data_IF_340105368992
#
_entry.id   IF_340105368992
#
_cell.length_a   1.000
_cell.length_b   1.000
_cell.length_c   1.000
_cell.angle_alpha   90.00
_cell.angle_beta   90.00
_cell.angle_gamma   90.00
#
_symmetry.space_group_name_H-M   'P 1'
#
loop_
_entity.id
_entity.type
_entity.pdbx_description
1 polymer ?
#
# COMPACT_ATOMS: atom_id res chain seq x y z
N UNK A 1 -15.73 -8.68 -19.83
CA UNK A 1 -16.68 -8.20 -18.75
C UNK A 1 -16.90 -9.26 -18.55
N UNK A 2 -17.13 -10.55 -17.53
CA UNK A 2 -17.90 -11.70 -17.43
C UNK A 2 -18.94 -11.20 -16.31
N UNK A 3 -19.94 -11.75 -16.86
CA UNK A 3 -21.87 -11.02 -16.57
C UNK A 3 -22.05 -10.94 -15.05
N UNK A 4 -20.92 -10.86 -13.98
CA UNK A 4 -21.42 -10.59 -12.64
C UNK A 4 -20.15 -10.14 -12.15
N UNK A 5 -19.25 -9.17 -12.52
CA UNK A 5 -18.09 -8.90 -11.94
C UNK A 5 -18.79 -7.34 -11.41
N UNK A 6 -17.67 -7.39 -9.85
CA UNK A 6 -18.55 -6.37 -9.66
C UNK A 6 -17.20 -4.89 -9.86
N UNK A 7 -17.82 -3.62 -10.29
CA UNK A 7 -17.17 -2.90 -10.80
C UNK A 7 -16.37 -2.01 -10.08
N UNK A 8 -15.02 -1.68 -9.97
CA UNK A 8 -14.40 -0.63 -8.87
C UNK A 8 -13.57 0.42 -9.93
N UNK A 9 -13.71 1.30 -9.23
CA UNK A 9 -12.66 2.58 -9.57
C UNK A 9 -11.63 2.76 -8.80
N UNK A 10 -10.49 2.87 -8.90
CA UNK A 10 -8.65 3.02 -8.71
C UNK A 10 -8.76 4.56 -8.67
N UNK A 11 -8.56 5.43 -7.97
CA UNK A 11 -7.94 6.93 -7.51
C UNK A 11 -6.27 6.55 -7.04
N UNK A 12 -5.91 7.79 -7.54
CA UNK A 12 -4.40 7.51 -7.30
C UNK A 12 -3.60 5.86 -7.31
N UNK A 13 -3.98 5.61 -8.31
CA UNK A 13 -3.96 3.94 -8.60
C UNK A 13 -2.33 3.68 -8.98
N UNK A 14 -1.63 4.93 -9.20
CA UNK A 14 -0.07 4.60 -8.97
C UNK A 14 0.49 3.22 -10.29
N UNK A 15 1.00 2.18 -9.85
CA UNK A 15 1.86 1.16 -10.56
C UNK A 15 0.71 -0.05 -10.74
N UNK A 16 -0.31 0.25 -9.76
CA UNK A 16 -1.69 -0.74 -10.04
C UNK A 16 -1.40 -1.64 -8.62
N UNK A 17 -0.35 -1.53 -7.34
CA UNK A 17 -0.21 -2.88 -6.55
C UNK A 17 -1.44 -2.82 -6.03
N UNK A 18 -2.29 -1.79 -5.27
CA UNK A 18 -3.54 -2.40 -4.60
C UNK A 18 -5.14 -2.80 -5.70
N UNK A 19 -4.79 -2.66 -6.90
CA UNK A 19 -5.66 -2.98 -8.20
C UNK A 19 -5.32 -4.41 -8.59
N UNK A 20 -4.17 -5.06 -8.70
CA UNK A 20 -3.59 -6.12 -8.52
C UNK A 20 -4.12 -7.05 -7.19
N UNK A 21 -3.58 -6.70 -6.37
CA UNK A 21 -4.38 -7.13 -5.01
C UNK A 21 -5.80 -7.14 -4.57
N UNK A 22 -6.47 -6.06 -5.70
CA UNK A 22 -7.98 -6.21 -5.33
C UNK A 22 -8.60 -7.02 -6.21
N UNK A 23 -7.89 -7.01 -7.31
CA UNK A 23 -8.18 -8.44 -8.58
C UNK A 23 -7.76 -9.62 -8.05
N UNK A 24 -6.68 -9.58 -7.39
CA UNK A 24 -6.14 -11.15 -7.43
C UNK A 24 -5.71 -11.84 -9.02
N UNK A 25 -5.84 -13.04 -8.77
CA UNK A 25 -5.46 -13.87 -9.70
C UNK A 25 -3.82 -13.85 -9.87
N UNK A 26 -2.85 -13.90 -9.26
CA UNK A 26 -1.82 -13.94 -9.25
C UNK A 26 -0.69 -14.85 -8.31
N UNK A 27 0.20 -15.19 -8.43
CA UNK A 27 1.00 -16.23 -7.20
C UNK A 27 2.07 -15.34 -6.47
N UNK A 28 2.49 -15.68 -5.31
CA UNK A 28 3.76 -14.89 -4.92
C UNK A 28 4.43 -16.04 -4.02
N UNK A 29 5.17 -16.16 -4.09
CA UNK A 29 5.91 -17.29 -3.06
C UNK A 29 5.47 -18.88 -2.78
N UNK A 30 4.80 -19.04 -3.67
CA UNK A 30 4.65 -20.72 -3.82
C UNK A 30 3.12 -20.54 -3.17
N UNK A 31 2.68 -19.57 -3.26
CA UNK A 31 1.03 -19.34 -3.07
C UNK A 31 0.08 -18.67 -3.94
N UNK A 32 -1.31 -19.56 -3.93
CA UNK A 32 -1.89 -18.32 -5.85
C UNK A 32 -2.31 -17.88 -4.64
N UNK A 33 -2.68 -16.21 -4.72
CA UNK A 33 -3.92 -15.52 -4.95
C UNK A 33 -5.19 -15.31 -5.68
N UNK A 34 -6.03 -16.20 -5.31
CA UNK A 34 -7.39 -16.22 -6.18
C UNK A 34 -7.77 -15.57 -7.03
N UNK A 35 -8.01 -15.32 -7.89
CA UNK A 35 -9.30 -13.94 -8.56
C UNK A 35 -10.27 -13.91 -7.56
N UNK A 36 -10.55 -12.72 -7.64
CA UNK A 36 -11.78 -12.04 -6.77
C UNK A 36 -12.66 -11.89 -8.12
N UNK A 37 -13.93 -11.15 -7.93
CA UNK A 37 -15.04 -10.68 -8.43
C UNK A 37 -14.97 -9.69 -8.83
N UNK A 38 -13.95 -9.04 -8.62
CA UNK A 38 -13.74 -7.27 -8.78
C UNK A 38 -13.10 -6.86 -10.18
N UNK A 39 -13.36 -6.27 -11.08
CA UNK A 39 -13.19 -5.66 -12.46
C UNK A 39 -13.02 -4.03 -11.93
N UNK A 40 -12.14 -3.44 -12.38
CA UNK A 40 -10.96 -2.30 -12.08
C UNK A 40 -11.75 -1.93 -14.08
N UNK A 41 -12.55 -0.71 -13.82
CA UNK A 41 -13.67 -0.30 -14.63
C UNK A 41 -13.30 1.39 -14.85
N UNK A 42 -12.52 1.97 -14.04
CA UNK A 42 -11.91 2.87 -14.14
C UNK A 42 -10.54 3.32 -13.39
N UNK A 43 -10.03 3.52 -13.62
CA UNK A 43 -8.45 3.70 -12.93
C UNK A 43 -7.83 5.05 -13.35
N UNK A 44 -6.79 6.26 -12.43
CA UNK A 44 -6.31 7.45 -12.48
C UNK A 44 -5.58 7.46 -11.55
N UNK A 45 -4.39 8.43 -12.08
CA UNK A 45 -2.90 8.89 -11.44
C UNK A 45 -2.36 9.79 -12.53
N UNK A 46 -1.46 11.04 -11.63
CA UNK A 46 -1.15 12.00 -12.62
C UNK A 46 -0.03 11.47 -12.79
N UNK A 47 0.89 10.63 -12.54
CA UNK A 47 2.39 10.27 -12.61
C UNK A 47 2.56 9.54 -13.91
N UNK A 48 2.48 9.89 -15.09
CA UNK A 48 2.73 9.54 -16.31
C UNK A 48 3.64 8.09 -16.35
N UNK A 49 4.28 7.99 -15.72
CA UNK A 49 5.49 6.87 -15.56
C UNK A 49 4.69 5.65 -14.85
N UNK A 50 3.62 5.98 -14.09
CA UNK A 50 3.12 5.15 -13.00
C UNK A 50 2.01 4.75 -13.90
N UNK A 51 1.35 5.55 -14.63
CA UNK A 51 0.43 4.91 -15.22
C UNK A 51 0.95 4.16 -17.12
N UNK A 52 2.61 4.56 -17.35
CA UNK A 52 2.90 3.40 -18.43
C UNK A 52 3.25 2.18 -17.78
N UNK A 53 3.15 1.88 -16.34
CA UNK A 53 3.28 0.74 -16.12
C UNK A 53 1.97 0.32 -15.94
N UNK A 54 1.31 0.76 -15.38
CA UNK A 54 -0.21 0.23 -15.23
C UNK A 54 -0.70 -0.52 -16.07
N UNK A 55 -0.49 0.29 -17.35
CA UNK A 55 -1.14 -0.06 -18.47
C UNK A 55 -0.45 -0.97 -18.85
N UNK A 56 0.82 -1.27 -18.94
CA UNK A 56 1.67 -2.61 -19.11
C UNK A 56 0.93 -3.78 -18.68
N UNK A 57 0.89 -3.51 -17.48
CA UNK A 57 0.25 -5.09 -16.62
C UNK A 57 -1.45 -5.44 -16.54
N UNK A 58 -2.30 -4.09 -16.62
CA UNK A 58 -4.11 -4.24 -16.86
C UNK A 58 -4.48 -3.91 -17.91
N UNK A 59 -5.40 -4.91 -18.28
CA UNK A 59 -5.91 -4.90 -19.43
C UNK A 59 -6.83 -3.69 -19.83
N UNK A 60 -7.78 -3.24 -18.62
CA UNK A 60 -7.89 -1.42 -18.39
C UNK A 60 -7.19 -0.48 -18.18
N UNK A 61 -6.94 0.37 -19.09
CA UNK A 61 -5.81 1.13 -19.26
C UNK A 61 -6.10 2.79 -18.45
N UNK A 62 -5.13 2.89 -17.19
CA UNK A 62 -5.44 4.23 -16.75
C UNK A 62 -5.31 5.31 -17.06
N UNK A 63 -5.95 6.68 -16.61
CA UNK A 63 -6.06 7.64 -17.32
C UNK A 63 -5.20 8.26 -16.47
N UNK A 64 -4.19 9.17 -17.33
CA UNK A 64 -3.11 9.88 -16.38
C UNK A 64 -3.46 11.37 -16.67
N UNK A 65 -4.16 11.77 -15.77
CA UNK A 65 -5.02 13.32 -15.14
C UNK A 65 -4.97 13.18 -13.77
N UNK A 66 -4.66 14.47 -13.11
CA UNK A 66 -5.14 14.96 -12.04
C UNK A 66 -6.51 14.73 -11.28
N UNK A 67 -6.60 13.94 -10.15
CA UNK A 67 -7.84 13.62 -9.73
C UNK A 67 -8.82 14.72 -9.94
N UNK A 68 -8.24 15.96 -9.40
CA UNK A 68 -8.82 17.28 -8.86
C UNK A 68 -9.78 17.38 -9.70
N UNK A 69 -9.30 17.24 -11.39
CA UNK A 69 -9.71 17.49 -13.08
C UNK A 69 -10.90 16.79 -13.26
N UNK A 70 -10.71 15.47 -12.61
CA UNK A 70 -11.88 14.21 -13.34
C UNK A 70 -13.40 14.82 -12.72
N UNK A 71 -13.97 14.73 -13.89
CA UNK A 71 -15.36 14.65 -13.87
C UNK A 71 -16.04 13.55 -13.28
N UNK A 72 -15.96 12.92 -12.09
CA UNK A 72 -16.66 11.77 -11.39
C UNK A 72 -18.24 11.42 -12.20
N UNK A 73 -18.78 12.46 -12.79
CA UNK A 73 -20.08 11.81 -13.67
C UNK A 73 -19.87 11.38 -14.77
N UNK A 74 -19.06 11.66 -15.69
CA UNK A 74 -18.62 10.56 -16.82
C UNK A 74 -17.83 9.67 -16.64
N UNK A 75 -17.61 9.03 -15.47
CA UNK A 75 -16.96 7.40 -15.22
C UNK A 75 -18.04 6.70 -14.86
N UNK A 76 -17.86 5.92 -14.91
CA UNK A 76 -18.75 4.03 -14.80
C UNK A 76 -19.70 4.46 -13.54
N UNK A 77 -20.80 3.73 -13.36
CA UNK A 77 -21.30 3.53 -12.25
C UNK A 77 -20.25 2.09 -11.44
N UNK A 78 -20.06 2.48 -10.28
CA UNK A 78 -19.34 1.42 -9.58
C UNK A 78 -19.78 0.52 -8.88
N UNK A 79 -19.43 -0.33 -7.97
CA UNK A 79 -19.57 -0.99 -6.96
C UNK A 79 -18.61 -1.29 -5.56
N UNK A 80 -17.68 -0.47 -6.42
CA UNK A 80 -16.80 -0.39 -4.96
C UNK A 80 -15.67 0.92 -5.61
N UNK A 81 -14.80 1.79 -4.60
CA UNK A 81 -13.53 2.49 -4.68
C UNK A 81 -13.01 2.26 -4.28
N UNK A 82 -11.61 2.15 -4.32
CA UNK A 82 -10.00 2.33 -3.98
C UNK A 82 -9.00 3.06 -4.25
N UNK A 83 -8.45 3.67 -3.15
CA UNK A 83 -7.64 4.56 -3.53
C UNK A 83 -6.43 4.83 -2.24
N UNK A 84 -5.65 5.34 -2.43
CA UNK A 84 -4.68 5.80 -1.62
C UNK A 84 -4.22 7.32 -1.83
N UNK A 85 -4.90 7.88 -1.04
CA UNK A 85 -4.83 9.59 -0.95
C UNK A 85 -3.06 9.96 -0.37
N UNK A 86 -2.34 11.01 -0.94
CA UNK A 86 -1.22 11.37 -0.23
C UNK A 86 -1.30 12.09 1.10
N UNK A 87 -0.78 11.78 2.14
CA UNK A 87 -0.46 12.25 3.07
C UNK A 87 0.00 13.40 3.50
N UNK A 88 1.58 14.08 2.54
CA UNK A 88 2.09 15.14 2.21
C UNK A 88 1.65 16.14 2.54
N UNK A 89 0.34 16.79 2.40
CA UNK A 89 -0.55 17.94 2.49
C UNK A 89 -1.03 18.01 4.17
N UNK A 90 -0.66 16.92 5.03
CA UNK A 90 -1.09 17.26 6.52
C UNK A 90 0.03 17.55 7.12
N UNK A 91 1.26 17.50 6.97
CA UNK A 91 2.64 17.57 7.29
C UNK A 91 2.90 19.05 7.70
N UNK A 92 3.09 19.89 6.40
CA UNK A 92 3.06 21.11 6.15
C UNK A 92 1.94 22.49 6.27
N UNK A 93 0.58 21.51 7.45
CA UNK A 93 -0.34 22.70 7.85
C UNK A 93 0.56 23.16 8.96
N UNK A 94 1.08 24.37 8.77
CA UNK A 94 1.73 25.31 10.00
C UNK A 94 0.66 26.06 10.35
N UNK A 95 -0.16 25.99 11.58
CA UNK A 95 -1.36 26.45 12.04
C UNK A 95 -2.01 28.57 11.67
N UNK A 96 -0.61 28.67 10.91
CA UNK A 96 -0.40 30.02 10.50
C UNK A 96 -0.39 30.47 8.84
N UNK A 97 0.13 29.29 7.68
CA UNK A 97 -0.29 29.75 6.53
C UNK A 97 -1.43 28.52 6.10
N UNK A 98 -2.25 29.97 5.09
CA UNK A 98 -2.83 29.62 3.96
C UNK A 98 -3.67 28.29 3.78
N UNK A 99 -4.76 28.15 4.39
CA UNK A 99 -5.68 26.94 3.74
C UNK A 99 -5.61 26.44 2.88
N UNK A 100 -5.64 27.30 2.31
CA UNK A 100 -5.82 26.60 0.33
C UNK A 100 -4.68 26.26 -0.38
N UNK A 101 -3.99 25.70 0.06
CA UNK A 101 -2.96 24.43 -0.09
C UNK A 101 -3.57 23.14 -0.82
N UNK A 102 -4.25 23.05 -1.79
CA UNK A 102 -5.49 22.13 -2.61
C UNK A 102 -4.66 20.99 -2.08
N UNK A 103 -3.35 20.48 -2.16
CA UNK A 103 -3.05 19.06 -1.80
C UNK A 103 -3.41 18.72 -0.80
N UNK A 104 -3.50 19.51 0.98
CA UNK A 104 -4.37 19.48 1.66
C UNK A 104 -5.49 18.50 2.05
N UNK A 105 -5.88 18.57 0.62
CA UNK A 105 -7.55 18.40 0.30
C UNK A 105 -8.11 17.10 -1.00
N UNK A 106 -6.24 16.59 -0.89
CA UNK A 106 -7.05 15.15 -1.78
C UNK A 106 -7.81 14.13 -1.52
N UNK A 107 -7.94 13.84 -0.02
CA UNK A 107 -8.77 12.68 0.35
C UNK A 107 -10.27 13.38 0.29
N UNK A 108 -10.59 15.07 -0.48
CA UNK A 108 -11.60 15.26 -0.65
C UNK A 108 -12.41 14.79 -1.78
N UNK A 109 -11.10 14.55 -2.69
CA UNK A 109 -11.85 13.80 -3.95
C UNK A 109 -12.78 12.65 -4.22
N UNK A 110 -12.08 11.88 -2.63
CA UNK A 110 -12.45 10.94 -2.54
C UNK A 110 -13.97 10.75 -1.88
N UNK A 111 -14.56 11.86 -0.75
CA UNK A 111 -15.72 12.05 -0.37
C UNK A 111 -16.47 12.97 -2.04
N UNK A 112 -15.72 13.51 -2.72
CA UNK A 112 -16.75 13.96 -4.09
C UNK A 112 -16.96 12.81 -4.79
N UNK A 113 -16.54 11.76 -5.11
CA UNK A 113 -16.52 10.30 -6.06
C UNK A 113 -17.66 9.78 -5.54
N UNK A 114 -17.64 9.71 -3.31
CA UNK A 114 -18.66 8.74 -2.68
C UNK A 114 -19.82 9.43 -3.39
N UNK A 115 -20.12 10.97 -2.96
CA UNK A 115 -21.09 11.69 -3.07
C UNK A 115 -21.84 11.22 -4.37
N UNK A 116 -20.92 11.21 -5.64
CA UNK A 116 -21.04 10.98 -7.20
C UNK A 116 -22.22 9.68 -7.55
N UNK A 117 -20.81 8.73 -7.28
CA UNK A 117 -21.10 7.52 -7.42
C UNK A 117 -21.86 6.26 -6.32
N UNK A 118 -21.80 6.90 -5.09
CA UNK A 118 -22.33 6.00 -3.97
C UNK A 118 -21.86 4.60 -4.03
N UNK A 119 -20.90 4.02 -4.06
CA UNK A 119 -20.15 2.86 -4.19
C UNK A 119 -20.88 1.91 -2.61
N UNK A 120 -21.29 0.52 -2.99
CA UNK A 120 -21.82 -0.32 -1.96
C UNK A 120 -20.61 -0.02 -0.76
N UNK A 121 -18.95 -0.06 -1.38
CA UNK A 121 -17.61 -0.26 -0.56
C UNK A 121 -16.80 0.90 -1.13
N UNK A 122 -15.91 1.59 0.06
CA UNK A 122 -14.59 1.83 -0.51
C UNK A 122 -13.55 1.04 0.54
N UNK A 123 -12.16 1.17 -0.20
CA UNK A 123 -11.47 1.02 0.57
C UNK A 123 -9.86 2.28 0.44
N UNK A 124 -9.79 2.96 1.79
CA UNK A 124 -8.49 3.70 1.51
C UNK A 124 -7.37 3.22 2.14
N UNK A 125 -6.39 3.79 1.45
CA UNK A 125 -4.81 3.22 2.21
C UNK A 125 -4.10 4.74 2.59
N UNK A 126 -3.38 5.21 3.51
CA UNK A 126 -2.45 5.60 4.21
C UNK A 126 -1.50 5.43 4.71
N UNK A 127 -0.26 6.25 5.18
CA UNK A 127 0.90 6.06 5.94
C UNK A 127 0.19 5.94 7.54
N UNK A 128 0.61 5.28 8.31
CA UNK A 128 1.17 5.27 9.46
C UNK A 128 0.79 6.67 10.05
N UNK A 129 1.84 7.49 9.51
CA UNK A 129 1.67 8.65 10.43
C UNK A 129 0.31 9.90 10.31
N UNK A 130 -0.52 9.46 9.41
CA UNK A 130 -1.85 9.62 9.64
C UNK A 130 -2.13 9.58 11.09
N UNK A 131 -2.30 8.89 11.73
CA UNK A 131 -2.81 8.12 13.07
C UNK A 131 -2.60 9.51 13.92
N UNK A 132 -1.22 10.07 13.87
CA UNK A 132 -0.29 10.63 14.84
C UNK A 132 0.00 11.92 14.49
N UNK A 133 -1.70 12.69 13.40
CA UNK A 133 -1.38 14.32 12.92
C UNK A 133 -2.49 14.92 13.77
N UNK A 134 -1.99 15.42 14.67
CA UNK A 134 -2.86 16.40 15.60
C UNK A 134 -3.38 15.69 16.45
N UNK A 135 -2.35 14.74 17.30
CA UNK A 135 -2.92 13.51 18.08
C UNK A 135 -4.25 12.48 17.45
N UNK A 136 -4.58 12.33 15.89
CA UNK A 136 -5.45 11.55 15.53
C UNK A 136 -6.86 12.01 15.07
N UNK A 137 -6.91 13.69 15.62
CA UNK A 137 -8.13 14.30 15.19
C UNK A 137 -8.03 14.33 13.39
N UNK A 138 -7.14 14.57 12.70
CA UNK A 138 -7.32 14.45 11.46
C UNK A 138 -7.96 13.42 11.00
N UNK A 139 -7.16 11.78 11.60
CA UNK A 139 -8.22 10.55 10.68
C UNK A 139 -9.37 10.94 11.25
N UNK A 140 -9.82 10.80 12.57
CA UNK A 140 -11.63 11.39 12.63
C UNK A 140 -11.69 12.20 12.30
N UNK A 141 -11.61 13.02 11.35
CA UNK A 141 -12.28 14.19 10.78
C UNK A 141 -12.62 13.38 9.40
N UNK A 142 -11.61 12.81 9.01
CA UNK A 142 -11.64 12.76 7.19
C UNK A 142 -12.83 11.21 7.78
N UNK A 143 -12.18 10.13 8.74
CA UNK A 143 -13.94 9.59 8.82
C UNK A 143 -14.87 10.19 8.81
N UNK A 144 -14.92 11.27 9.84
CA UNK A 144 -16.65 11.86 10.18
C UNK A 144 -17.45 11.86 8.30
N UNK A 145 -16.36 13.26 7.52
CA UNK A 145 -16.35 13.59 6.48
C UNK A 145 -16.85 12.35 5.33
N UNK A 146 -16.39 11.13 5.14
CA UNK A 146 -16.90 10.03 5.12
C UNK A 146 -18.43 9.40 5.54
N UNK A 147 -18.19 9.05 6.62
CA UNK A 147 -19.77 8.85 7.66
C UNK A 147 -21.09 10.35 7.14
N UNK A 148 -20.26 10.93 6.89
CA UNK A 148 -21.88 12.29 6.59
C UNK A 148 -22.24 11.30 4.86
N UNK A 149 -21.28 11.32 4.27
CA UNK A 149 -21.72 10.51 3.13
C UNK A 149 -22.59 9.53 3.18
N UNK A 150 -22.66 8.67 3.88
CA UNK A 150 -23.79 7.67 4.14
C UNK A 150 -23.49 6.37 4.54
N UNK A 151 -21.77 6.66 4.85
CA UNK A 151 -21.25 5.22 5.48
C UNK A 151 -20.65 5.11 6.95
N UNK A 152 -20.76 3.66 7.20
CA UNK A 152 -19.98 3.10 8.19
C UNK A 152 -18.63 2.99 8.00
N UNK A 153 -17.87 3.87 9.29
CA UNK A 153 -16.74 3.77 8.28
C UNK A 153 -15.74 3.24 9.89
N UNK A 154 -14.91 2.24 9.52
CA UNK A 154 -13.89 1.64 10.10
C UNK A 154 -12.21 1.90 9.45
N UNK A 155 -11.41 2.16 10.35
CA UNK A 155 -9.84 2.26 10.13
C UNK A 155 -8.97 1.55 10.87
N UNK A 156 -7.84 0.88 10.53
CA UNK A 156 -6.92 -0.05 11.46
C UNK A 156 -5.43 0.29 10.93
N UNK A 157 -4.65 -0.18 11.46
CA UNK A 157 -3.27 0.26 11.30
C UNK A 157 -2.65 -1.38 10.87
N UNK A 158 -2.77 -1.52 9.32
CA UNK A 158 -2.42 -2.75 9.21
C UNK A 158 -0.86 -3.08 8.98
N UNK A 159 -0.42 -4.02 9.36
CA UNK A 159 1.18 -4.51 8.79
C UNK A 159 1.28 -5.34 8.26
N UNK A 160 1.72 -4.99 6.83
CA UNK A 160 1.90 -5.99 5.88
C UNK A 160 2.65 -7.29 5.90
N UNK A 161 3.66 -7.36 7.27
CA UNK A 161 4.55 -8.61 7.41
C UNK A 161 3.35 -9.86 7.96
N UNK A 162 2.35 -8.97 8.44
CA UNK A 162 1.54 -10.08 9.23
C UNK A 162 0.86 -11.05 8.09
N UNK A 163 1.02 -10.61 7.11
CA UNK A 163 -0.19 -11.48 5.84
C UNK A 163 0.96 -12.10 4.70
N UNK A 164 2.48 -12.32 4.94
CA UNK A 164 3.20 -12.82 4.24
C UNK A 164 3.86 -12.00 3.03
N UNK A 165 3.84 -10.97 3.64
CA UNK A 165 4.32 -9.57 3.29
C UNK A 165 6.28 -9.81 3.47
N UNK A 166 7.25 -9.75 3.03
CA UNK A 166 8.35 -9.86 3.34
C UNK A 166 8.62 -8.81 3.74
N UNK A 167 8.44 -7.55 4.53
CA UNK A 167 8.44 -6.71 4.25
C UNK A 167 7.67 -5.49 5.95
N UNK A 168 8.50 -5.21 6.67
CA UNK A 168 7.64 -4.29 7.97
C UNK A 168 7.39 -2.80 7.57
N UNK A 169 6.03 -3.40 6.84
CA UNK A 169 5.63 -1.89 6.64
C UNK A 169 4.31 -2.10 7.37
N UNK A 170 3.43 -0.87 7.56
CA UNK A 170 2.26 -0.45 8.27
C UNK A 170 1.91 0.37 7.54
N UNK A 171 0.22 0.51 7.23
CA UNK A 171 -0.25 1.51 6.60
C UNK A 171 -1.92 1.29 7.50
N UNK A 172 -2.43 2.49 7.16
CA UNK A 172 -3.40 2.92 8.02
C UNK A 172 -4.61 2.41 7.08
N UNK A 173 -5.59 1.51 6.77
CA UNK A 173 -6.79 1.36 6.10
C UNK A 173 -7.84 1.30 6.38
N UNK A 174 -8.44 2.37 5.83
CA UNK A 174 -10.21 3.05 5.54
C UNK A 174 -10.83 2.12 4.88
N UNK A 175 -11.91 1.79 5.37
CA UNK A 175 -12.85 0.73 4.96
C UNK A 175 -14.25 1.65 5.60
N UNK A 176 -15.39 2.21 4.36
CA UNK A 176 -16.42 2.63 4.65
C UNK A 176 -17.54 1.69 3.93
N UNK A 177 -18.78 1.10 4.57
CA UNK A 177 -20.00 0.16 4.17
C UNK A 177 -21.03 1.24 4.29
N UNK A 178 -21.75 1.40 2.77
CA UNK A 178 -22.75 2.40 2.96
C UNK A 178 -23.72 1.70 3.74
N UNK A 179 -24.40 2.44 4.29
CA UNK A 179 -25.24 2.18 5.74
C UNK A 179 -26.63 1.64 5.18
N UNK A 180 -27.19 1.59 4.09
CA UNK A 180 -28.19 0.59 3.50
C UNK A 180 -27.86 -0.88 3.00
N UNK A 181 -26.31 -1.11 3.10
CA UNK A 181 -25.76 -2.52 3.29
C UNK A 181 -25.78 -3.36 4.34
N UNK A 182 -26.82 -4.12 4.98
CA UNK A 182 -27.23 -4.86 5.97
C UNK A 182 -25.26 -5.90 5.65
N UNK A 183 -24.27 -5.42 6.16
CA UNK A 183 -22.92 -6.14 6.50
C UNK A 183 -22.10 -5.31 8.13
N UNK A 184 -21.58 -6.11 8.84
CA UNK A 184 -20.81 -6.04 9.94
C UNK A 184 -19.08 -6.20 9.23
N UNK A 185 -18.63 -4.91 9.15
CA UNK A 185 -17.24 -4.89 8.49
C UNK A 185 -16.39 -5.36 9.54
N UNK A 186 -15.41 -6.30 9.38
CA UNK A 186 -14.28 -6.50 10.20
C UNK A 186 -12.75 -6.85 9.40
N UNK A 187 -12.05 -6.03 10.04
CA UNK A 187 -10.44 -6.62 9.79
C UNK A 187 -9.79 -7.61 9.68
N UNK A 188 -9.41 -8.19 8.70
CA UNK A 188 -8.88 -9.48 8.95
C UNK A 188 -7.85 -9.90 10.02
N UNK A 189 -7.74 -10.18 10.37
CA UNK A 189 -6.70 -11.05 11.69
C UNK A 189 -5.28 -11.21 11.07
N UNK A 190 -4.32 -11.01 11.62
CA UNK A 190 -3.21 -11.06 11.68
C UNK A 190 -2.98 -13.08 11.05
N UNK A 191 -2.38 -13.31 10.17
CA UNK A 191 -2.44 -14.87 9.15
C UNK A 191 -1.12 -15.12 9.89
N UNK A 192 0.02 -14.52 9.88
CA UNK A 192 1.29 -15.40 10.81
C UNK A 192 1.74 -14.36 12.25
N UNK A 193 2.45 -15.16 13.12
CA UNK A 193 3.08 -14.64 14.23
C UNK A 193 4.40 -14.43 13.45
N UNK A 194 5.35 -13.50 14.77
CA UNK A 194 6.49 -13.01 14.20
C UNK A 194 7.72 -13.81 14.17
N UNK A 195 7.40 -14.98 14.58
CA UNK A 195 8.63 -16.24 14.23
C UNK A 195 8.34 -16.95 13.00
N UNK A 196 6.77 -16.39 12.26
CA UNK A 196 6.46 -17.07 11.04
C UNK A 196 6.77 -15.85 10.04
N UNK A 197 7.06 -15.30 10.36
CA UNK A 197 7.69 -13.98 9.29
C UNK A 197 8.23 -14.18 8.32
N UNK A 198 8.13 -13.83 6.57
CA UNK A 198 8.63 -14.14 5.26
C UNK A 198 9.95 -13.69 5.82
N UNK A 199 11.21 -14.38 5.90
CA UNK A 199 12.35 -13.73 5.49
C UNK A 199 12.97 -13.24 4.54
N UNK A 200 14.03 -11.84 4.41
CA UNK A 200 14.17 -11.23 3.36
C UNK A 200 14.99 -12.29 2.33
N UNK A 201 15.88 -13.27 2.96
CA UNK A 201 16.49 -14.36 1.84
C UNK A 201 15.53 -15.24 0.78
N UNK A 202 13.76 -15.18 0.85
CA UNK A 202 13.09 -15.68 0.09
C UNK A 202 12.63 -15.07 -1.14
N UNK A 203 13.25 -13.80 -1.22
CA UNK A 203 12.90 -12.73 -2.63
C UNK A 203 13.85 -12.35 -3.10
N UNK A 204 15.47 -12.88 -2.60
CA UNK A 204 17.04 -12.37 -2.85
C UNK A 204 17.24 -13.33 -4.06
N UNK A 205 17.49 -13.17 -5.12
CA UNK A 205 17.98 -14.36 -5.72
C UNK A 205 19.26 -15.10 -5.34
N UNK A 206 20.52 -13.83 -5.93
CA UNK A 206 21.96 -13.98 -5.62
C UNK A 206 21.72 -12.54 -4.45
N UNK A 207 23.08 -13.05 -3.91
CA UNK A 207 23.34 -12.18 -2.42
C UNK A 207 24.42 -11.24 -3.25
N UNK A 208 25.76 -11.99 -4.14
CA UNK A 208 26.48 -11.36 -5.49
C UNK A 208 25.84 -11.57 -6.31
N UNK A 209 26.11 -10.07 -7.33
CA UNK A 209 25.43 -9.45 -8.85
C UNK A 209 26.78 -9.91 -9.85
N UNK A 210 26.32 -9.91 -10.77
CA UNK A 210 27.59 -9.43 -12.07
C UNK A 210 27.45 -7.62 -12.02
N UNK A 211 26.25 -7.55 -12.19
CA UNK A 211 25.93 -6.45 -12.05
C UNK A 211 26.43 -5.05 -11.19
N UNK A 212 27.66 -4.33 -12.18
CA UNK A 212 28.52 -3.79 -10.96
C UNK A 212 27.17 -2.22 -10.37
N UNK A 213 26.75 -1.72 -10.69
CA UNK A 213 25.89 -0.53 -11.22
C UNK A 213 24.80 -0.67 -9.80
N UNK A 214 24.81 -2.09 -9.22
CA UNK A 214 24.01 -2.20 -7.56
C UNK A 214 24.96 -1.93 -6.43
N UNK A 215 26.30 -2.38 -6.75
CA UNK A 215 26.90 -2.33 -5.57
C UNK A 215 27.17 -0.45 -5.14
N UNK A 216 27.89 -0.31 -4.10
CA UNK A 216 28.60 1.02 -3.63
C UNK A 216 29.81 1.27 -3.96
N UNK A 217 30.33 2.31 -3.72
CA UNK A 217 32.07 2.39 -3.49
C UNK A 217 32.28 2.67 -2.47
N UNK A 218 33.41 2.82 -2.34
CA UNK A 218 34.10 2.18 -1.05
C UNK A 218 33.85 4.10 0.31
N UNK A 219 33.26 4.92 -1.12
CA UNK A 219 33.62 5.99 -0.50
C UNK A 219 32.39 6.68 -0.06
N UNK A 220 30.83 5.77 -0.72
CA UNK A 220 30.28 5.62 -0.44
C UNK A 220 29.87 5.26 1.25
N UNK A 221 30.41 3.96 1.34
CA UNK A 221 30.36 2.49 2.49
C UNK A 221 31.10 3.82 3.39
N UNK A 222 32.04 4.41 3.50
CA UNK A 222 32.95 5.00 4.25
C UNK A 222 31.59 6.35 4.81
N UNK A 223 31.05 7.03 3.92
CA UNK A 223 30.53 8.14 3.99
C UNK A 223 28.82 7.54 4.97
N UNK A 224 28.30 6.41 4.72
CA UNK A 224 26.95 5.70 5.15
C UNK A 224 27.64 4.95 6.77
N UNK A 225 28.89 5.28 6.74
CA UNK A 225 29.20 4.68 7.97
C UNK A 225 29.64 5.38 9.29
N UNK A 226 30.08 7.12 8.31
CA UNK A 226 30.03 7.94 9.24
C UNK A 226 28.86 9.02 9.40
N UNK A 227 27.81 8.36 8.78
CA UNK A 227 26.77 9.40 9.24
C UNK A 227 25.34 8.47 10.25
N UNK A 228 26.04 7.67 10.94
CA UNK A 228 25.87 6.71 11.93
C UNK A 228 25.95 7.35 13.20
N UNK A 229 25.98 8.40 13.50
CA UNK A 229 26.04 9.08 15.00
C UNK A 229 24.86 8.98 15.52
N UNK A 230 23.38 8.71 14.69
CA UNK A 230 22.33 9.18 15.12
C UNK A 230 21.46 7.67 14.46
N UNK A 231 21.62 6.72 14.03
CA UNK A 231 20.81 5.27 13.93
C UNK A 231 21.25 4.33 14.71
N UNK A 232 20.12 3.55 15.19
CA UNK A 232 20.27 2.41 16.42
C UNK A 232 20.14 1.14 15.39
N UNK A 233 20.49 1.23 14.10
CA UNK A 233 20.61 0.07 13.31
C UNK A 233 21.59 0.17 12.56
N UNK A 234 21.95 -1.36 12.93
CA UNK A 234 23.13 -1.40 11.28
C UNK A 234 22.90 -0.76 10.04
N UNK A 235 23.88 -0.90 9.10
CA UNK A 235 23.89 -0.57 8.15
C UNK A 235 23.10 -1.54 7.02
N UNK A 236 23.03 -3.00 6.84
CA UNK A 236 22.48 -3.67 6.31
C UNK A 236 21.20 -4.60 6.99
N UNK A 237 20.53 -5.11 6.27
CA UNK A 237 19.02 -5.95 6.35
C UNK A 237 20.05 -7.35 6.73
N UNK A 238 19.18 -7.45 8.16
CA UNK A 238 19.40 -9.23 8.25
C UNK A 238 18.15 -10.18 7.42
N UNK A 239 19.24 -11.32 6.94
CA UNK A 239 18.15 -12.02 5.10
C UNK A 239 17.35 -12.88 6.33
N UNK A 240 17.39 -13.03 7.55
CA UNK A 240 16.94 -13.78 8.38
C UNK A 240 15.29 -13.32 8.43
N UNK A 241 15.42 -12.70 8.72
CA UNK A 241 14.04 -11.39 8.96
C UNK A 241 13.45 -10.76 8.09
N UNK A 242 12.37 -10.21 8.08
CA UNK A 242 11.85 -9.18 7.05
C UNK A 242 12.57 -7.99 6.63
N UNK A 243 12.53 -7.71 5.42
CA UNK A 243 12.78 -6.18 5.24
C UNK A 243 12.76 -5.33 6.21
N UNK A 244 13.36 -4.14 6.30
CA UNK A 244 12.49 -2.83 6.57
C UNK A 244 11.20 -2.05 5.41
N UNK A 245 10.42 -1.47 5.99
CA UNK A 245 9.88 -0.58 4.64
C UNK A 245 10.69 -0.23 3.72
N UNK A 246 10.71 -0.43 2.55
CA UNK A 246 11.04 0.20 1.32
C UNK A 246 10.25 1.43 1.03
N UNK A 247 11.13 2.64 1.07
CA UNK A 247 10.69 3.85 0.22
C UNK A 247 10.45 4.01 -0.99
N UNK A 248 9.99 5.33 -1.77
CA UNK A 248 9.91 5.84 -2.97
C UNK A 248 11.69 6.24 -3.28
N UNK A 249 12.43 6.34 -1.79
CA UNK A 249 13.69 7.11 -2.25
C UNK A 249 14.49 5.72 -2.74
N UNK A 250 14.35 4.45 -2.36
CA UNK A 250 15.68 3.48 -2.57
C UNK A 250 16.52 3.63 -3.90
N UNK A 251 16.02 4.45 -5.06
CA UNK A 251 16.64 5.02 -5.66
C UNK A 251 18.04 5.56 -5.52
N UNK A 252 17.69 6.83 -4.24
CA UNK A 252 18.69 8.18 -4.21
C UNK A 252 19.32 7.55 -2.55
N UNK A 253 20.11 6.57 -2.75
CA UNK A 253 20.54 5.79 -1.51
C UNK A 253 21.66 7.27 -1.69
N UNK A 254 21.60 7.90 -0.44
CA UNK A 254 21.98 9.43 0.31
C UNK A 254 22.72 8.73 1.46
N UNK A 255 23.79 8.84 1.80
CA UNK A 255 24.04 8.81 2.66
C UNK A 255 23.26 8.83 4.72
N UNK A 256 22.41 9.39 4.27
CA UNK A 256 21.36 10.01 4.93
C UNK A 256 20.05 8.95 5.14
N UNK A 257 20.29 7.99 3.89
CA UNK A 257 19.06 7.39 3.57
C UNK A 257 18.50 5.94 4.63
N UNK A 258 17.63 6.09 4.68
CA UNK A 258 16.87 5.11 5.91
C UNK A 258 17.04 3.58 5.00
N UNK A 259 16.88 3.50 3.75
CA UNK A 259 16.38 2.39 3.42
C UNK A 259 17.59 1.07 3.37
N UNK A 260 17.09 0.23 3.47
CA UNK A 260 18.32 -0.68 3.33
C UNK A 260 19.02 -0.94 2.35
N UNK A 261 19.76 -1.92 2.80
CA UNK A 261 21.23 -2.20 2.14
C UNK A 261 21.69 -3.73 2.66
N UNK A 262 22.09 -4.65 1.31
CA UNK A 262 22.20 -5.96 1.50
C UNK A 262 24.24 -5.77 1.20
N UNK A 263 24.66 -6.33 2.59
CA UNK A 263 26.04 -6.76 2.83
C UNK A 263 25.94 -7.87 2.22
N UNK A 264 27.20 -7.87 0.93
CA UNK A 264 27.26 -9.08 -0.11
C UNK A 264 28.81 -9.72 0.84
N UNK A 265 29.45 -9.51 1.46
CA UNK A 265 31.04 -9.49 1.65
C UNK A 265 31.46 -8.88 3.12
N UNK A 266 31.68 -9.54 3.94
CA UNK A 266 31.46 -8.78 5.66
C UNK A 266 33.45 -8.86 5.73
N UNK A 267 34.13 -9.52 4.82
CA UNK A 267 35.42 -8.90 5.19
C UNK A 267 35.55 -8.02 4.36
N UNK A 268 35.62 -7.84 3.20
CA UNK A 268 35.28 -6.90 2.14
C UNK A 268 34.82 -5.33 2.12
N UNK A 269 33.61 -5.50 3.13
CA UNK A 269 32.76 -4.96 3.25
C UNK A 269 31.99 -4.37 2.07
N UNK A 270 31.97 -5.08 1.50
CA UNK A 270 31.01 -4.79 -0.07
C UNK A 270 29.41 -5.28 0.27
N UNK A 271 29.12 -4.03 -0.15
CA UNK A 271 27.50 -3.45 0.40
C UNK A 271 26.90 -3.24 -1.08
N UNK A 272 25.51 -3.59 -1.38
CA UNK A 272 24.53 -3.21 -2.76
C UNK A 272 23.67 -2.89 -2.47
N UNK A 273 22.87 -2.18 -3.13
CA UNK A 273 21.11 -1.81 -3.16
C UNK A 273 20.59 -3.19 -3.76
N UNK A 274 19.60 -2.88 -3.22
CA UNK A 274 18.22 -4.34 -4.08
C UNK A 274 18.17 -3.87 -5.38
N UNK A 275 18.17 -4.93 -6.29
CA UNK A 275 17.64 -4.45 -7.75
C UNK A 275 16.15 -4.01 -7.86
N UNK A 276 15.67 -3.90 -8.75
CA UNK A 276 14.11 -3.21 -9.03
C UNK A 276 13.26 -4.25 -8.89
N UNK A 277 13.66 -5.88 -9.53
CA UNK A 277 12.72 -7.06 -9.19
C UNK A 277 12.72 -7.11 -7.67
N UNK A 278 14.45 -7.26 -7.01
CA UNK A 278 14.04 -7.72 -5.46
C UNK A 278 13.02 -6.85 -4.41
N UNK A 279 13.22 -5.18 -4.72
CA UNK A 279 12.34 -4.54 -4.15
C UNK A 279 11.03 -4.79 -4.52
N UNK A 280 11.00 -5.16 -6.27
CA UNK A 280 9.03 -5.55 -6.24
C UNK A 280 8.26 -6.51 -5.45
N UNK A 281 9.27 -8.15 -5.49
CA UNK A 281 8.98 -8.97 -4.42
C UNK A 281 8.94 -8.50 -3.47
N UNK A 282 9.81 -7.64 -2.38
CA UNK A 282 10.10 -7.15 -1.16
C UNK A 282 8.18 -6.65 -1.01
N UNK A 283 7.88 -5.51 -1.65
CA UNK A 283 6.35 -5.28 -1.89
C UNK A 283 5.68 -6.55 -2.37
N UNK A 284 5.74 -7.75 -2.80
CA UNK A 284 4.87 -8.88 -2.74
C UNK A 284 4.40 -8.86 -4.15
N UNK A 285 4.97 -8.01 -5.41
CA UNK A 285 5.19 -7.93 -6.90
C UNK A 285 5.10 -8.97 -7.07
N UNK A 286 4.45 -10.17 -7.95
CA UNK A 286 4.23 -11.66 -8.39
C UNK A 286 5.83 -11.11 -9.76
N UNK A 287 6.69 -12.17 -10.17
CA UNK A 287 7.42 -12.24 -11.04
C UNK A 287 6.91 -11.62 -12.47
N UNK A 288 5.58 -11.65 -12.33
CA UNK A 288 5.36 -11.50 -13.98
C UNK A 288 4.70 -9.95 -13.94
N UNK A 289 4.46 -9.57 -12.90
CA UNK A 289 4.41 -7.58 -12.87
C UNK A 289 5.63 -7.54 -13.70
N UNK A 290 5.96 -6.85 -14.32
CA UNK A 290 6.96 -5.79 -15.48
C UNK A 290 6.91 -4.07 -14.37
N UNK A 291 8.02 -4.08 -14.84
CA UNK A 291 8.03 -2.54 -14.92
C UNK A 291 9.05 -1.88 -16.09
N UNK A 292 8.08 -1.18 -17.08
CA UNK A 292 8.68 -1.09 -18.42
C UNK A 292 9.17 0.52 -18.26
N UNK A 293 10.34 0.80 -17.20
CA UNK A 293 10.59 2.25 -16.87
C UNK A 293 12.14 2.24 -16.54
N UNK A 294 12.61 2.85 -16.22
CA UNK A 294 14.26 2.96 -15.76
C UNK A 294 14.62 2.36 -13.78
N UNK A 295 14.95 2.09 -13.48
CA UNK A 295 15.41 1.55 -12.51
C UNK A 295 14.72 2.65 -11.31
N UNK A 296 15.14 3.97 -11.25
CA UNK A 296 14.51 5.41 -10.44
C UNK A 296 13.14 5.22 -10.14
N UNK A 297 12.86 4.93 -11.58
CA UNK A 297 11.02 5.44 -11.80
C UNK A 297 10.28 3.61 -11.22
N UNK A 298 11.00 2.45 -11.43
CA UNK A 298 10.14 1.58 -10.78
C UNK A 298 10.80 1.83 -9.16
N UNK A 299 11.68 1.88 -9.16
CA UNK A 299 11.96 2.09 -6.99
C UNK A 299 10.79 2.82 -6.56
N UNK A 300 10.90 3.92 -7.18
CA UNK A 300 9.80 5.23 -6.29
C UNK A 300 8.56 4.69 -6.78
N UNK A 301 7.79 3.94 -7.71
CA UNK A 301 6.66 2.95 -8.06
C UNK A 301 6.34 2.22 -7.16
N UNK A 302 7.56 0.71 -6.62
CA UNK A 302 7.69 -0.27 -6.09
C UNK A 302 7.31 0.77 -4.31
N UNK A 303 8.39 1.49 -4.27
CA UNK A 303 8.26 2.38 -2.79
C UNK A 303 6.72 2.44 -2.19
N UNK A 304 5.71 3.51 -3.15
CA UNK A 304 4.50 4.14 -2.96
C UNK A 304 3.96 3.29 -3.11
N UNK A 305 4.13 2.11 -4.04
CA UNK A 305 2.61 0.99 -3.82
C UNK A 305 2.40 0.83 -2.69
N UNK A 306 0.81 0.05 -2.82
CA UNK A 306 0.86 -1.08 -1.85
C UNK A 306 0.74 -2.11 -2.01
N UNK A 307 1.25 -3.14 -1.07
CA UNK A 307 1.53 -4.58 -0.93
C UNK A 307 0.57 -5.78 -1.75
N UNK A 308 0.51 -5.79 -3.02
CA UNK A 308 -1.10 -6.62 -3.58
C UNK A 308 -1.18 -7.32 -2.79
N UNK A 309 -0.52 -8.37 -1.99
CA UNK A 309 -0.82 -9.25 -0.79
C UNK A 309 -1.26 -9.54 0.30
N UNK A 310 -1.35 -8.02 0.94
CA UNK A 310 -1.98 -7.31 1.97
C UNK A 310 -3.19 -6.89 1.12
N UNK A 311 -3.55 -6.18 0.03
CA UNK A 311 -4.66 -5.65 -0.46
C UNK A 311 -5.53 -6.61 -1.20
N UNK A 312 -5.26 -7.83 -1.08
CA UNK A 312 -5.33 -9.07 -2.13
C UNK A 312 -6.83 -9.43 -0.21
N UNK A 313 -6.15 -9.75 0.91
CA UNK A 313 -6.94 -9.59 1.75
C UNK A 313 -7.80 -9.06 2.47
N UNK A 314 -7.49 -7.89 2.21
CA UNK A 314 -8.21 -6.95 2.46
C UNK A 314 -9.54 -6.80 1.46
N UNK A 315 -9.44 -6.55 0.09
CA UNK A 315 -10.45 -7.11 -0.92
C UNK A 315 -11.53 -7.83 -0.20
N UNK A 316 -10.67 -9.34 -0.03
CA UNK A 316 -10.97 -10.38 0.10
C UNK A 316 -12.38 -10.50 1.61
N UNK A 317 -11.91 -9.65 2.37
CA UNK A 317 -12.75 -9.40 3.69
C UNK A 317 -13.62 -7.90 3.14
N UNK A 318 -14.27 -7.59 2.28
CA UNK A 318 -15.12 -6.77 1.89
C UNK A 318 -16.21 -7.89 0.75
N UNK A 319 -16.05 -8.30 0.67
CA UNK A 319 -16.95 -9.58 -0.05
C UNK A 319 -18.19 -9.77 0.12
N UNK A 320 -18.66 -10.22 1.68
CA UNK A 320 -19.42 -9.90 2.35
C UNK A 320 -20.70 -8.63 1.67
N UNK A 321 -20.10 -7.81 2.16
CA UNK A 321 -20.87 -6.39 1.71
C UNK A 321 -21.49 -7.37 -0.04
N UNK A 322 -21.53 -7.29 -0.60
CA UNK A 322 -21.78 -7.64 -2.11
C UNK A 322 -22.39 -9.41 -1.87
N UNK A 323 -22.45 -9.93 -1.13
CA UNK A 323 -23.47 -11.17 -0.82
C UNK A 323 -22.29 -12.17 -1.53
N UNK A 324 -21.03 -12.00 -1.03
CA UNK A 324 -20.25 -12.98 -1.84
C UNK A 324 -19.60 -13.98 -0.69
N UNK A 325 -19.36 -14.96 -0.42
CA UNK A 325 -18.67 -15.29 0.33
C UNK A 325 -17.29 -15.37 0.17
N UNK A 326 -16.54 -15.10 1.12
CA UNK A 326 -14.62 -15.23 1.27
C UNK A 326 -14.45 -16.45 0.90
N UNK A 327 -13.17 -16.97 0.50
CA UNK A 327 -12.64 -18.21 0.53
C UNK A 327 -12.19 -18.46 2.39
N UNK A 328 -12.13 -19.65 2.43
CA UNK A 328 -11.92 -20.43 3.77
C UNK A 328 -11.16 -19.71 4.69
N UNK A 329 -9.92 -19.73 4.09
CA UNK A 329 -8.57 -19.08 4.40
C UNK A 329 -9.12 -17.79 4.88
N UNK A 330 -9.33 -16.76 4.42
CA UNK A 330 -10.01 -15.53 4.72
C UNK A 330 -11.38 -15.19 5.75
N UNK A 331 -12.12 -16.31 5.37
CA UNK A 331 -13.17 -16.45 6.54
C UNK A 331 -12.90 -16.46 8.09
N UNK A 332 -12.10 -17.64 7.97
CA UNK A 332 -11.33 -17.64 9.45
C UNK A 332 -10.69 -16.23 9.94
N UNK A 333 -10.03 -15.44 9.02
CA UNK A 333 -9.37 -14.02 9.73
C UNK A 333 -10.03 -13.22 9.89
N UNK A 334 -11.37 -12.97 9.38
CA UNK A 334 -12.64 -11.97 9.84
C UNK A 334 -13.95 -12.38 10.84
N UNK A 335 -13.95 -13.81 11.05
CA UNK A 335 -15.04 -14.44 11.96
C UNK A 335 -14.38 -13.14 13.15
N UNK A 336 -15.85 -12.93 13.78
CA UNK A 336 -15.79 -12.18 15.17
C UNK A 336 -14.94 -12.70 15.98
N UNK A 337 -13.64 -12.06 16.75
CA UNK A 337 -13.22 -12.95 17.88
C UNK A 337 -13.50 -12.20 18.73
N UNK A 338 -14.32 -12.73 20.06
CA UNK A 338 -15.09 -12.44 21.42
C UNK A 338 -14.15 -12.04 21.94
N UNK A 339 -13.83 -10.55 21.91
CA UNK A 339 -12.79 -9.73 22.45
C UNK A 339 -11.82 -8.92 21.58
N UNK A 340 -11.99 -8.36 20.61
CA UNK A 340 -11.21 -7.07 20.47
C UNK A 340 -11.34 -5.32 20.92
N UNK A 341 -11.85 -5.53 22.16
CA UNK A 341 -12.38 -4.11 22.62
C UNK A 341 -10.81 -2.98 23.16
N UNK A 342 -10.08 -4.12 22.85
CA UNK A 342 -8.39 -2.83 23.65
C UNK A 342 -8.06 -1.84 22.54
N UNK A 343 -8.10 -1.91 21.52
CA UNK A 343 -7.33 -0.99 21.10
C UNK A 343 -8.19 0.16 20.70
N UNK A 344 -9.50 0.61 20.82
CA UNK A 344 -9.75 1.99 20.72
C UNK A 344 -10.10 2.11 22.03
N UNK A 345 -9.83 1.86 23.11
CA UNK A 345 -9.91 2.25 24.41
C UNK A 345 -8.41 2.80 24.77
N UNK A 346 -7.23 2.50 24.08
CA UNK A 346 -5.99 3.36 24.67
C UNK A 346 -5.95 5.06 23.34
N UNK A 347 -6.98 4.77 22.94
CA UNK A 347 -6.90 6.04 22.25
C UNK A 347 -8.19 7.08 23.13
N UNK A 348 -9.00 6.48 23.66
CA UNK A 348 -9.65 7.42 24.61
C UNK A 348 -8.91 8.31 26.14
N UNK A 349 -7.73 7.62 26.14
CA UNK A 349 -6.91 7.98 27.53
C UNK A 349 -6.01 8.37 27.36
N UNK A 350 -6.02 9.67 26.29
CA UNK A 350 -4.91 10.91 26.25
C UNK A 350 -5.72 12.23 26.18
#
# INVERSE_FOLDING_TARGET
MKENSLKVASLFCGCGGSDLGTIGGFSFLEKDYTRLPFDIVYAVDFDTKAVETYNHNFEHPAVCADVCNVDFEKIPDVDMIIGGFPCQSFSTVNPTKDTNDDRAHLYKQIVRILHIKKPKVFICENVKGLLQLQYGAIIKRIAKEFEDEGYSVQFQLIKAVEFGVPQKRERVIIVGIRNDINFSYNFPSPLLKESDYVPLRKVIDKLALDNPKYYFSQKAVEGMKNAKNNMKRGLWQDLNGPSLTITSHLAKTSINSRDPVLLVDPDKEIYRRFTPREAARIQSFPDSFEFPVSDPYAYRQIGNAVPPVMMWYIASSVLGAFGYKPNTEVEHLIAPKHKQTKQLELWNMG
#
